data_IF_986099066623
#
_entry.id   IF_986099066623
#
_cell.length_a   1.000
_cell.length_b   1.000
_cell.length_c   1.000
_cell.angle_alpha   90.00
_cell.angle_beta   90.00
_cell.angle_gamma   90.00
#
_symmetry.space_group_name_H-M   'P 1'
#
loop_
_entity.id
_entity.type
_entity.pdbx_description
1 polymer ?
#
# COMPACT_ATOMS: atom_id res chain seq x y z
N UNK A 1 -1.44 -17.67 15.98
CA UNK A 1 -0.27 -16.88 15.15
C UNK A 1 -0.88 -15.97 14.49
N UNK A 2 -1.45 -15.06 14.09
CA UNK A 2 -2.03 -14.14 13.26
C UNK A 2 -1.81 -12.98 12.96
N UNK A 3 -1.81 -12.72 11.25
CA UNK A 3 -1.84 -11.26 10.95
C UNK A 3 -3.20 -10.48 11.63
N UNK A 4 -2.69 -9.45 11.96
CA UNK A 4 -3.84 -8.43 12.23
C UNK A 4 -3.30 -6.96 12.28
N UNK A 5 -4.67 -5.98 11.55
CA UNK A 5 -4.74 -4.88 11.21
C UNK A 5 -5.08 -3.69 11.48
N UNK A 6 -4.88 -2.36 11.34
CA UNK A 6 -6.15 -1.54 11.46
C UNK A 6 -5.73 -0.61 10.33
N UNK A 7 -6.73 -0.27 9.52
CA UNK A 7 -7.13 1.16 8.58
C UNK A 7 -6.63 2.36 9.19
N UNK A 8 -6.07 3.25 8.88
CA UNK A 8 -6.46 4.46 9.21
C UNK A 8 -6.34 5.35 8.00
N UNK A 9 -7.70 5.79 8.15
CA UNK A 9 -7.80 7.27 6.40
C UNK A 9 -7.23 7.99 7.19
N UNK A 10 -6.25 9.01 6.29
CA UNK A 10 -5.59 9.83 5.94
C UNK A 10 -6.00 10.75 5.24
N UNK A 11 -5.08 12.06 5.17
CA UNK A 11 -5.09 13.25 4.62
C UNK A 11 -6.87 13.46 4.22
N UNK A 12 -6.90 14.89 3.59
CA UNK A 12 -8.04 15.66 2.37
C UNK A 12 -8.71 13.93 1.60
N UNK A 13 -7.29 13.08 0.78
CA UNK A 13 -8.04 12.15 0.25
C UNK A 13 -8.75 10.75 0.67
N UNK A 14 -8.74 10.97 2.21
CA UNK A 14 -8.84 9.62 2.86
C UNK A 14 -8.59 8.08 2.36
N UNK A 15 -7.48 8.51 2.15
CA UNK A 15 -6.14 7.42 1.82
C UNK A 15 -6.01 6.41 2.68
N UNK A 16 -6.35 5.20 2.43
CA UNK A 16 -6.23 4.32 4.08
C UNK A 16 -4.68 3.57 4.26
N UNK A 17 -4.17 4.52 5.15
CA UNK A 17 -3.02 4.04 5.89
C UNK A 17 -3.14 2.97 6.46
N UNK A 18 -2.38 1.85 6.33
CA UNK A 18 -2.52 0.84 7.04
C UNK A 18 -1.65 0.44 8.50
N UNK A 19 -1.87 -0.33 9.31
CA UNK A 19 -0.77 -0.84 10.42
C UNK A 19 -1.24 -2.44 10.39
N UNK A 20 0.18 -3.04 9.96
CA UNK A 20 -0.39 -4.84 10.22
C UNK A 20 0.84 -5.18 11.25
N UNK A 21 0.52 -5.91 11.79
CA UNK A 21 1.17 -6.63 12.96
C UNK A 21 1.04 -7.84 12.57
N UNK A 22 1.91 -8.70 14.07
CA UNK A 22 1.95 -10.13 13.87
C UNK A 22 1.58 -9.79 16.10
N UNK A 23 0.67 -10.66 15.80
CA UNK A 23 -0.29 -10.41 17.22
C UNK A 23 0.68 -11.54 18.53
N UNK A 24 1.42 -12.09 18.19
CA UNK A 24 2.56 -13.21 19.08
C UNK A 24 3.92 -12.05 19.58
N UNK A 25 4.20 -11.60 18.98
CA UNK A 25 5.83 -10.47 19.16
C UNK A 25 5.52 -9.20 18.51
N UNK A 26 4.40 -8.50 18.46
CA UNK A 26 3.61 -7.30 18.69
C UNK A 26 4.34 -6.17 17.32
N UNK A 27 5.43 -6.90 16.80
CA UNK A 27 5.73 -6.08 15.45
C UNK A 27 5.16 -5.94 14.61
N UNK A 28 4.98 -4.31 13.60
CA UNK A 28 4.40 -4.10 13.14
C UNK A 28 4.77 -3.08 12.24
N UNK A 29 4.20 -2.89 11.02
CA UNK A 29 4.47 -1.91 9.90
C UNK A 29 3.52 -1.36 9.59
N UNK A 30 3.71 0.17 8.95
CA UNK A 30 3.11 0.85 8.24
C UNK A 30 2.90 0.68 6.99
N UNK A 31 1.87 0.52 6.24
CA UNK A 31 2.13 0.54 4.74
C UNK A 31 1.28 1.90 4.12
N UNK A 32 1.75 2.71 3.52
CA UNK A 32 1.33 3.80 3.17
C UNK A 32 1.56 4.99 3.96
N UNK A 33 1.81 5.57 4.65
CA UNK A 33 1.84 6.46 5.72
C UNK A 33 1.74 8.25 4.78
N UNK A 34 0.66 8.18 3.96
CA UNK A 34 0.04 9.43 3.13
C UNK A 34 0.10 10.90 4.06
N UNK A 35 -0.07 10.93 5.55
CA UNK A 35 -0.07 11.97 6.23
C UNK A 35 -0.52 12.10 7.36
N UNK A 36 -1.07 13.13 8.34
CA UNK A 36 -1.77 13.33 9.54
C UNK A 36 -0.89 12.19 10.73
N UNK A 37 0.14 12.00 10.33
CA UNK A 37 1.44 11.39 11.34
C UNK A 37 0.82 11.30 12.40
N UNK A 38 0.47 12.08 13.63
CA UNK A 38 -0.41 12.44 14.94
C UNK A 38 -1.29 11.06 14.72
N UNK A 39 -1.92 10.98 13.65
CA UNK A 39 -3.45 10.22 13.94
C UNK A 39 -2.87 8.65 13.55
N UNK A 40 -2.01 8.59 12.88
CA UNK A 40 -1.13 6.96 12.93
C UNK A 40 -0.39 6.63 13.51
N UNK A 41 0.44 7.53 14.43
CA UNK A 41 0.89 7.43 15.88
C UNK A 41 0.14 7.38 17.25
N UNK A 42 -1.12 7.83 17.16
CA UNK A 42 -1.94 7.35 17.70
C UNK A 42 -2.40 6.44 17.85
N UNK A 43 -2.89 5.69 16.46
CA UNK A 43 -3.64 4.29 16.35
C UNK A 43 -2.28 3.41 16.55
N UNK A 44 -1.33 3.39 16.66
CA UNK A 44 -0.35 2.36 16.67
C UNK A 44 -0.05 2.85 18.15
N UNK A 45 -0.13 3.43 18.97
CA UNK A 45 -0.33 3.39 20.64
C UNK A 45 -1.05 2.83 21.14
N UNK A 46 -2.59 3.18 20.38
CA UNK A 46 -3.58 2.61 20.97
C UNK A 46 -3.36 1.24 20.65
N UNK A 47 -2.71 0.63 19.91
CA UNK A 47 -2.65 -1.13 19.90
C UNK A 47 -1.75 -1.72 20.06
N UNK A 48 -0.77 -0.81 20.96
CA UNK A 48 0.35 -1.42 21.52
C UNK A 48 1.49 -2.16 21.17
N UNK A 49 2.14 -1.67 19.62
CA UNK A 49 2.36 -2.47 18.88
C UNK A 49 3.94 -1.61 18.75
N UNK A 50 4.55 -2.33 18.31
CA UNK A 50 6.43 -1.78 17.72
C UNK A 50 6.52 -1.45 16.26
N UNK A 51 6.77 -0.61 15.78
CA UNK A 51 7.08 -0.33 14.54
C UNK A 51 8.80 -1.12 14.33
N UNK A 52 8.67 -1.64 13.02
CA UNK A 52 10.06 -2.28 12.75
C UNK A 52 10.37 -1.75 11.09
N UNK A 53 9.36 -1.34 10.29
CA UNK A 53 9.55 -1.06 8.72
C UNK A 53 8.25 0.09 8.56
N UNK A 54 8.75 1.03 7.27
CA UNK A 54 7.31 1.52 6.61
C UNK A 54 7.34 0.44 5.33
N UNK A 55 6.07 0.55 5.11
CA UNK A 55 5.99 -0.52 3.25
C UNK A 55 5.00 0.54 2.25
N UNK A 56 5.54 0.58 1.18
CA UNK A 56 4.97 1.18 -0.04
C UNK A 56 4.57 0.60 -0.92
N UNK A 57 3.27 0.81 -1.63
CA UNK A 57 3.00 0.20 -2.54
C UNK A 57 2.89 0.74 -3.82
N UNK A 58 3.30 1.95 -4.15
CA UNK A 58 3.07 3.13 -5.11
C UNK A 58 3.69 4.82 -4.36
N UNK A 59 4.21 5.61 -5.67
CA UNK A 59 4.62 6.82 -5.09
C UNK A 59 3.97 7.80 -5.18
N UNK A 60 2.68 7.61 -5.49
CA UNK A 60 1.28 8.98 -5.09
C UNK A 60 1.83 9.70 -3.29
N UNK A 61 1.94 10.97 -3.68
CA UNK A 61 1.85 11.79 -2.94
C UNK A 61 0.73 11.54 -1.29
N UNK A 62 -0.46 11.19 -1.46
CA UNK A 62 -1.58 10.80 -0.64
C UNK A 62 -1.12 9.58 -0.09
N UNK A 63 0.08 8.92 0.08
CA UNK A 63 0.57 7.59 0.13
C UNK A 63 1.68 7.70 0.18
N UNK A 64 2.59 8.41 0.22
CA UNK A 64 4.16 8.64 1.13
C UNK A 64 4.45 9.58 1.09
N UNK A 65 3.31 10.82 1.37
CA UNK A 65 3.61 11.61 1.55
C UNK A 65 4.20 12.30 3.24
N UNK A 66 3.88 11.37 4.32
CA UNK A 66 4.21 11.39 5.40
C UNK A 66 5.27 10.41 5.75
N UNK A 67 6.09 9.22 5.12
CA UNK A 67 6.84 8.36 4.68
C UNK A 67 8.36 8.75 5.02
N UNK A 68 9.11 9.82 4.39
CA UNK A 68 10.03 10.81 4.83
C UNK A 68 10.27 11.46 6.56
N UNK A 69 9.16 12.10 7.02
CA UNK A 69 8.91 12.44 7.79
C UNK A 69 8.88 11.20 9.13
N UNK A 70 8.02 10.40 8.96
CA UNK A 70 7.84 9.31 9.99
C UNK A 70 9.13 8.12 10.03
N UNK A 71 9.69 7.97 9.00
CA UNK A 71 10.98 7.16 8.80
C UNK A 71 12.01 8.04 9.42
N UNK A 72 12.58 9.04 9.70
CA UNK A 72 13.07 10.15 10.21
C UNK A 72 13.21 10.02 11.56
N UNK A 73 11.90 10.10 12.44
CA UNK A 73 11.13 10.46 13.32
C UNK A 73 11.73 9.11 14.31
N UNK A 74 11.40 7.95 13.38
CA UNK A 74 11.49 6.88 14.04
C UNK A 74 12.76 5.98 13.92
N UNK A 75 13.73 6.03 12.98
CA UNK A 75 14.85 5.58 12.39
C UNK A 75 14.47 4.11 11.64
N UNK A 76 13.04 4.18 10.96
CA UNK A 76 12.64 3.16 10.35
C UNK A 76 13.18 2.70 8.89
N UNK A 77 13.41 1.73 8.62
CA UNK A 77 13.28 1.45 6.80
C UNK A 77 12.55 1.55 6.69
N UNK A 78 12.58 1.63 4.85
CA UNK A 78 11.18 1.99 4.14
C UNK A 78 11.74 0.63 3.06
N UNK A 79 10.39 0.18 2.49
CA UNK A 79 10.65 -1.37 1.77
C UNK A 79 9.92 -0.85 0.64
N UNK A 80 10.15 -1.22 -0.32
CA UNK A 80 9.32 -1.48 -1.48
C UNK A 80 9.21 0.71 -2.20
N UNK A 81 8.25 0.94 -3.12
CA UNK A 81 7.78 0.10 -4.13
C UNK A 81 8.82 -0.34 -5.05
N UNK A 82 8.25 -0.65 -6.11
CA UNK A 82 9.17 -1.19 -7.26
C UNK A 82 9.80 0.07 -8.04
N UNK A 83 11.13 -0.65 -8.07
CA UNK A 83 12.42 0.86 -8.53
C UNK A 83 11.49 1.29 -9.62
N UNK A 84 10.78 0.78 -10.69
CA UNK A 84 9.85 1.62 -11.77
C UNK A 84 8.94 2.84 -10.93
N UNK A 85 9.06 2.96 -9.93
CA UNK A 85 7.93 4.23 -9.11
C UNK A 85 9.32 5.23 -8.67
N UNK A 86 10.78 5.45 -9.09
CA UNK A 86 11.65 6.20 -8.69
C UNK A 86 11.42 7.62 -9.51
N UNK A 87 10.63 7.19 -10.47
CA UNK A 87 9.82 8.23 -10.67
C UNK A 87 8.65 9.36 -10.47
N UNK A 88 8.27 8.96 -9.60
CA UNK A 88 6.94 9.08 -8.47
C UNK A 88 7.79 9.68 -7.82
N UNK A 89 8.82 9.12 -6.96
CA UNK A 89 9.19 9.43 -5.80
C UNK A 89 10.31 11.10 -6.14
N UNK A 90 10.82 10.68 -7.03
CA UNK A 90 11.20 12.15 -7.85
C UNK A 90 10.53 13.20 -7.72
N UNK A 91 9.35 12.86 -8.01
CA UNK A 91 8.49 14.15 -8.48
C UNK A 91 7.62 14.42 -7.24
N UNK A 92 7.54 13.93 -6.10
CA UNK A 92 7.13 14.62 -4.45
C UNK A 92 7.15 15.56 -4.18
N UNK A 93 7.86 16.50 -4.58
CA UNK A 93 8.02 18.27 -4.21
C UNK A 93 6.52 18.53 -5.32
N UNK A 94 6.97 18.81 -6.71
CA UNK A 94 5.67 18.67 -7.64
C UNK A 94 4.22 18.00 -7.13
N UNK A 95 4.32 17.16 -6.80
CA UNK A 95 2.90 16.41 -6.37
C UNK A 95 2.33 16.50 -5.34
N UNK A 96 3.12 17.49 -4.02
CA UNK A 96 3.28 17.89 -3.02
C UNK A 96 1.99 19.56 -3.41
N UNK A 97 3.11 20.62 -3.87
CA UNK A 97 2.51 21.34 -4.64
C UNK A 97 0.73 21.80 -5.59
N UNK A 98 1.05 20.50 -6.35
CA UNK A 98 0.01 20.06 -7.41
C UNK A 98 -1.41 19.84 -6.56
N UNK A 99 -1.35 18.80 -5.36
CA UNK A 99 -2.64 18.69 -4.51
C UNK A 99 -2.42 19.61 -2.96
N UNK A 100 -1.59 20.01 -3.25
CA UNK A 100 -1.79 21.20 -2.07
C UNK A 100 -1.69 20.09 -0.22
N UNK A 101 -0.24 19.42 -0.58
CA UNK A 101 0.29 18.55 0.49
C UNK A 101 1.27 19.76 1.41
N UNK A 102 1.74 19.32 2.40
CA UNK A 102 3.03 19.97 3.34
C UNK A 102 3.72 19.67 2.38
N UNK A 103 4.96 20.48 2.64
CA UNK A 103 6.51 20.14 1.89
C UNK A 103 6.74 18.91 2.63
N UNK A 104 7.21 17.72 1.70
CA UNK A 104 7.80 16.37 1.83
C UNK A 104 8.90 16.45 1.98
N UNK A 105 9.42 15.48 3.09
CA UNK A 105 10.53 15.12 3.39
C UNK A 105 10.99 14.06 2.46
N UNK A 106 11.81 14.34 1.51
CA UNK A 106 12.56 13.32 0.43
C UNK A 106 12.86 12.04 1.58
N UNK A 107 13.14 10.93 0.64
CA UNK A 107 13.25 9.57 1.10
C UNK A 107 13.95 8.75 0.01
N UNK A 108 15.08 8.02 0.52
CA UNK A 108 15.33 6.89 -0.77
C UNK A 108 14.85 5.28 0.07
N UNK A 109 13.82 4.64 -0.24
CA UNK A 109 13.53 3.14 0.03
C UNK A 109 14.84 2.28 0.13
N UNK A 110 15.07 2.31 1.44
CA UNK A 110 15.96 0.62 1.69
C UNK A 110 16.26 -0.80 0.82
N UNK A 111 14.96 -1.03 0.67
CA UNK A 111 15.00 -1.87 -0.45
C UNK A 111 13.67 -1.57 -1.00
N UNK A 112 13.78 -1.97 -2.76
CA UNK A 112 12.84 -2.28 -3.68
C UNK A 112 12.65 -3.36 -3.68
N UNK A 113 11.14 -3.71 -4.37
CA UNK A 113 10.93 -4.89 -4.15
C UNK A 113 10.42 -5.21 -5.45
N UNK A 114 10.14 -6.46 -5.65
CA UNK A 114 10.10 -7.26 -7.14
C UNK A 114 8.78 -8.46 -7.19
N UNK A 115 8.72 -8.98 -8.16
CA UNK A 115 7.68 -10.08 -8.17
C UNK A 115 8.15 -11.10 -7.68
N UNK A 116 7.36 -11.92 -6.53
CA UNK A 116 7.53 -13.06 -5.92
C UNK A 116 8.98 -13.01 -5.14
N UNK A 117 9.10 -11.72 -4.41
CA UNK A 117 9.29 -11.16 -3.35
C UNK A 117 8.71 -11.38 -1.90
N UNK A 118 9.09 -11.37 -0.84
CA UNK A 118 8.62 -11.57 0.33
C UNK A 118 8.95 -10.58 1.37
N UNK A 119 8.27 -10.38 2.18
CA UNK A 119 8.65 -9.28 3.32
C UNK A 119 7.56 -10.25 4.42
N UNK A 120 8.38 -9.47 5.91
CA UNK A 120 8.09 -9.93 7.04
C UNK A 120 7.96 -9.00 8.05
N UNK A 121 6.99 -9.26 8.79
CA UNK A 121 6.13 -8.43 10.12
C UNK A 121 6.20 -9.72 11.14
N UNK A 122 6.75 -9.64 12.15
CA UNK A 122 7.45 -10.64 13.47
C UNK A 122 7.65 -11.65 12.44
N UNK A 123 6.70 -12.43 12.62
CA UNK A 123 6.46 -14.30 12.23
C UNK A 123 5.65 -14.28 11.23
N UNK A 124 4.97 -13.54 10.68
CA UNK A 124 4.18 -13.12 9.28
C UNK A 124 4.38 -12.25 7.98
N UNK A 125 4.58 -13.65 7.30
CA UNK A 125 4.99 -13.32 5.99
C UNK A 125 3.98 -12.81 4.74
N UNK A 126 4.56 -12.35 4.09
CA UNK A 126 3.83 -11.98 2.86
C UNK A 126 4.35 -11.63 1.52
N UNK A 127 4.04 -12.39 0.40
CA UNK A 127 4.71 -12.35 -1.07
C UNK A 127 4.07 -11.03 -1.17
N UNK A 128 5.01 -10.79 -2.80
CA UNK A 128 4.83 -9.32 -3.20
C UNK A 128 4.52 -9.90 -4.23
N UNK A 129 3.28 -9.07 -4.86
CA UNK A 129 2.68 -9.19 -6.19
C UNK A 129 3.42 -7.78 -7.28
N UNK A 130 3.90 -7.79 -8.27
CA UNK A 130 4.12 -6.45 -8.80
C UNK A 130 2.79 -6.00 -9.91
N UNK A 131 1.94 -5.35 -9.86
CA UNK A 131 0.76 -4.63 -10.54
C UNK A 131 0.66 -3.34 -11.05
N UNK A 132 1.66 -3.08 -12.24
CA UNK A 132 1.69 -1.83 -12.60
C UNK A 132 0.47 -1.72 -13.75
N UNK A 133 0.00 -0.55 -13.81
CA UNK A 133 -0.95 -0.06 -14.77
C UNK A 133 -1.62 1.88 -14.11
N UNK A 134 -1.49 1.50 -13.07
CA UNK A 134 -2.11 2.55 -11.68
C UNK A 134 -0.84 3.88 -12.11
N UNK A 135 0.29 2.92 -11.35
CA UNK A 135 1.68 3.40 -11.86
C UNK A 135 2.37 2.23 -12.24
N UNK A 136 3.88 2.28 -12.95
CA UNK A 136 4.56 1.44 -13.42
C UNK A 136 5.13 0.42 -12.12
N UNK A 137 5.50 0.89 -11.25
CA UNK A 137 6.00 0.18 -10.33
C UNK A 137 4.97 -0.16 -9.37
N UNK A 138 3.86 -0.54 -9.19
CA UNK A 138 3.03 -0.66 -8.12
C UNK A 138 2.88 -1.96 -7.57
N UNK A 139 2.88 -2.53 -6.09
CA UNK A 139 3.37 -3.62 -6.09
C UNK A 139 2.10 -3.75 -4.74
N UNK A 140 1.58 -4.82 -4.62
CA UNK A 140 0.58 -5.54 -3.78
C UNK A 140 1.49 -6.55 -2.41
N UNK A 141 1.12 -5.79 -1.42
CA UNK A 141 1.64 -7.19 -0.17
C UNK A 141 0.46 -8.05 0.02
N UNK A 142 0.58 -9.17 -0.12
CA UNK A 142 -0.16 -11.11 0.33
C UNK A 142 0.07 -11.59 0.89
N UNK A 143 -0.94 -11.87 1.92
CA UNK A 143 -0.86 -13.03 3.53
C UNK A 143 -1.38 -13.86 2.72
N UNK A 144 -1.04 -15.24 2.57
CA UNK A 144 -1.95 -16.21 2.19
C UNK A 144 -2.60 -17.03 3.40
N UNK A 145 -1.69 -16.70 4.56
CA UNK A 145 -2.26 -17.15 5.52
C UNK A 145 -3.14 -16.66 6.52
N UNK A 146 -2.99 -15.40 6.02
CA UNK A 146 -4.30 -14.53 6.80
C UNK A 146 -5.35 -14.16 5.52
N UNK A 147 -5.24 -14.36 4.43
CA UNK A 147 -6.21 -14.45 3.41
C UNK A 147 -6.44 -13.00 2.98
N UNK A 148 -5.29 -12.10 3.05
CA UNK A 148 -5.45 -10.40 3.34
C UNK A 148 -4.66 -10.37 1.71
N UNK A 149 -4.73 -9.46 1.40
CA UNK A 149 -4.11 -7.97 0.60
C UNK A 149 -4.03 -7.14 0.54
N UNK A 150 -2.64 -6.39 0.51
CA UNK A 150 -3.21 -4.62 0.87
C UNK A 150 -3.17 -4.18 -0.90
N UNK A 151 -3.85 -3.61 -1.46
CA UNK A 151 -3.40 -3.96 -2.92
C UNK A 151 -3.78 -1.99 -3.41
N UNK A 152 -3.21 -1.40 -2.62
CA UNK A 152 -3.29 0.40 -3.07
C UNK A 152 -4.41 0.91 -3.93
N UNK A 153 -4.01 1.03 -4.77
CA UNK A 153 -4.77 1.71 -6.09
C UNK A 153 -4.98 0.78 -7.18
N UNK A 154 -4.86 -0.55 -7.11
CA UNK A 154 -5.04 -1.47 -7.89
C UNK A 154 -6.55 -1.52 -8.15
N UNK A 155 -6.94 -1.88 -7.27
CA UNK A 155 -8.42 -2.49 -7.08
C UNK A 155 -9.41 -1.82 -6.24
N UNK A 156 -10.44 -1.60 -6.61
CA UNK A 156 -11.42 -0.75 -5.31
C UNK A 156 -12.91 -1.53 -5.04
N UNK A 157 -13.39 -1.34 -4.15
CA UNK A 157 -14.87 -2.12 -4.29
C UNK A 157 -15.84 -1.45 -5.08
N UNK A 158 -15.83 -2.44 -7.06
CA UNK A 158 -16.37 -1.79 -7.48
C UNK A 158 -15.87 -0.79 -8.85
N UNK A 159 -14.68 -0.87 -8.42
CA UNK A 159 -13.85 0.28 -9.61
C UNK A 159 -12.15 -0.48 -9.43
N UNK A 160 -11.33 0.40 -9.64
CA UNK A 160 -9.98 0.29 -10.42
C UNK A 160 -9.23 1.39 -10.58
N UNK A 161 -7.98 1.51 -10.16
CA UNK A 161 -7.18 2.94 -9.94
C UNK A 161 -7.12 3.12 -11.19
N UNK A 162 -6.92 4.97 -11.01
CA UNK A 162 -6.87 5.59 -12.46
C UNK A 162 -5.80 5.09 -13.12
N UNK A 163 -5.69 5.36 -14.71
CA UNK A 163 -4.46 5.31 -15.62
C UNK A 163 -4.23 5.91 -16.12
N UNK A 164 -4.78 7.34 -16.11
CA UNK A 164 -4.31 8.32 -17.13
C UNK A 164 -3.53 9.47 -16.25
N UNK A 165 -2.93 9.05 -15.43
CA UNK A 165 -1.28 9.68 -14.84
C UNK A 165 -0.13 9.14 -15.64
N UNK A 166 0.54 10.20 -15.56
CA UNK A 166 2.19 9.92 -16.50
C UNK A 166 2.47 7.78 -15.68
N UNK A 167 2.94 7.62 -17.36
CA UNK A 167 3.42 6.07 -17.17
C UNK A 167 1.86 5.00 -16.76
N UNK A 168 1.00 5.45 -16.67
CA UNK A 168 -0.97 4.39 -16.41
C UNK A 168 -0.63 4.07 -17.50
N UNK A 169 -1.20 3.03 -17.37
CA UNK A 169 -1.99 2.19 -18.54
C UNK A 169 -3.19 1.45 -18.18
N UNK A 170 -4.58 1.40 -18.91
CA UNK A 170 -5.16 0.78 -18.17
C UNK A 170 -5.12 -1.16 -18.76
N UNK A 171 -4.99 -1.30 -19.74
CA UNK A 171 -4.85 -2.62 -19.87
C UNK A 171 -3.84 -3.80 -19.29
N UNK A 172 -2.48 -2.79 -18.76
CA UNK A 172 -1.84 -2.86 -18.12
C UNK A 172 -2.48 -3.24 -16.45
N UNK A 173 -2.91 -2.36 -16.05
CA UNK A 173 -4.00 -2.15 -14.71
C UNK A 173 -4.72 -3.75 -15.05
N UNK A 174 -5.49 -3.55 -15.91
CA UNK A 174 -6.65 -4.73 -16.06
C UNK A 174 -5.76 -6.11 -16.52
N UNK A 175 -5.08 -6.43 -16.79
CA UNK A 175 -4.14 -7.65 -16.83
C UNK A 175 -3.15 -8.02 -15.35
N UNK A 176 -2.80 -7.30 -14.91
CA UNK A 176 -2.75 -7.30 -13.49
C UNK A 176 -3.66 -7.91 -12.57
N UNK A 177 -4.38 -7.52 -12.31
CA UNK A 177 -5.88 -7.66 -11.90
C UNK A 177 -5.67 -8.63 -12.15
N UNK A 178 -6.22 -9.16 -13.72
CA UNK A 178 -7.34 -10.38 -13.98
C UNK A 178 -5.97 -11.67 -13.71
N UNK A 179 -4.93 -11.90 -14.33
CA UNK A 179 -3.35 -12.77 -13.64
C UNK A 179 -2.98 -12.77 -12.54
N UNK A 180 -3.40 -12.04 -11.62
CA UNK A 180 -2.39 -11.71 -10.02
C UNK A 180 -3.48 -11.46 -8.79
N UNK A 181 -4.30 -10.77 -8.80
CA UNK A 181 -5.14 -10.67 -8.09
C UNK A 181 -6.27 -11.92 -8.17
N UNK A 182 -6.83 -11.77 -9.19
CA UNK A 182 -8.71 -12.87 -9.20
C UNK A 182 -7.80 -14.63 -9.79
N UNK A 183 -6.81 -14.65 -9.81
CA UNK A 183 -6.09 -15.61 -9.27
C UNK A 183 -5.34 -16.59 -7.78
N UNK A 184 -6.02 -15.52 -6.88
CA UNK A 184 -5.92 -15.34 -5.26
C UNK A 184 -7.39 -16.31 -4.99
N UNK A 185 -7.42 -16.97 -3.93
CA UNK A 185 -8.83 -17.52 -3.32
C UNK A 185 -9.56 -16.47 -3.52
N UNK A 186 -11.43 -16.64 -3.74
CA UNK A 186 -12.09 -15.64 -3.74
C UNK A 186 -12.57 -15.35 -2.52
N UNK A 187 -12.54 -15.79 -1.38
CA UNK A 187 -12.63 -15.61 0.07
C UNK A 187 -11.77 -14.66 0.55
N UNK A 188 -10.16 -13.94 -0.28
CA UNK A 188 -8.98 -13.26 0.40
C UNK A 188 -10.00 -12.32 0.07
N UNK A 189 -9.98 -11.16 1.48
CA UNK A 189 -9.76 -9.54 1.33
C UNK A 189 -9.12 -9.11 0.84
N UNK A 190 -9.10 -7.62 0.64
CA UNK A 190 -8.19 -6.88 0.51
C UNK A 190 -8.63 -5.54 1.42
N UNK A 191 -7.26 -4.45 1.61
CA UNK A 191 -7.50 -3.43 1.55
C UNK A 191 -7.06 -2.45 0.80
N UNK A 192 -8.19 -1.68 0.01
CA UNK A 192 -7.41 -0.49 -0.94
C UNK A 192 -7.06 0.35 -0.48
N UNK A 193 -6.05 1.40 -1.46
CA UNK A 193 -5.86 2.55 -0.82
C UNK A 193 -6.71 3.46 -0.96
N UNK A 194 -8.01 3.25 -1.27
CA UNK A 194 -9.09 4.25 -0.78
C UNK A 194 -10.46 3.48 -0.82
N UNK A 195 -11.32 3.75 0.08
CA UNK A 195 -12.56 3.56 0.31
C UNK A 195 -12.68 2.14 1.09
N UNK A 196 -13.82 1.39 0.91
CA UNK A 196 -13.98 0.58 1.85
C UNK A 196 -13.34 -1.13 1.54
N UNK A 197 -13.04 -2.35 2.11
CA UNK A 197 -12.45 -3.24 1.94
C UNK A 197 -13.27 -3.88 1.23
N UNK A 198 -12.99 -5.14 0.50
CA UNK A 198 -13.78 -5.80 -0.90
C UNK A 198 -13.06 -7.31 -0.13
N UNK A 199 -13.69 -8.38 -1.04
CA UNK A 199 -12.71 -9.33 -1.51
C UNK A 199 -12.66 -9.65 -3.14
N UNK A 200 -11.62 -10.78 -3.10
CA UNK A 200 -11.38 -10.95 -4.61
C UNK A 200 -12.45 -12.09 -5.38
N UNK A 201 -13.26 -12.64 -4.70
CA UNK A 201 -14.57 -13.29 -5.17
C UNK A 201 -15.28 -12.06 -5.66
N UNK A 202 -15.89 -11.44 -5.13
CA UNK A 202 -16.67 -10.13 -4.78
C UNK A 202 -16.41 -9.56 -6.56
N UNK A 203 -15.73 -8.99 -6.33
CA UNK A 203 -14.77 -8.09 -7.63
C UNK A 203 -14.44 -9.08 -8.71
N UNK A 204 -14.53 -9.65 -8.78
CA UNK A 204 -14.15 -11.00 -9.30
C UNK A 204 -15.59 -11.08 -10.20
N UNK A 205 -16.48 -11.07 -9.56
CA UNK A 205 -18.16 -11.26 -10.49
C UNK A 205 -18.91 -10.41 -10.78
N UNK A 206 -18.47 -8.56 -9.79
CA UNK A 206 -18.83 -7.38 -10.09
C UNK A 206 -18.37 -6.31 -10.22
N UNK A 207 -17.61 -5.95 -10.86
CA UNK A 207 -16.61 -5.48 -11.12
C UNK A 207 -16.95 -4.48 -12.41
N UNK A 208 -17.38 -3.64 -12.42
CA UNK A 208 -17.52 -3.32 -14.40
C UNK A 208 -16.10 -2.55 -14.94
N UNK A 209 -15.49 -2.73 -14.56
CA UNK A 209 -14.17 -2.54 -15.08
C UNK A 209 -13.07 -3.42 -15.29
N UNK A 210 -13.30 -5.08 -15.29
CA UNK A 210 -12.34 -5.84 -15.16
C UNK A 210 -13.34 -7.34 -15.41
N UNK A 211 -14.55 -7.24 -15.92
CA UNK A 211 -15.65 -8.26 -16.18
C UNK A 211 -15.72 -7.78 -17.74
#
# INVERSE_FOLDING_TARGET
MALQYKIVPVTAFEQNCSILWCDETMDAVVVDPGGDLKRIQAAIKEAGVRLTAIWLTHGHIDHVGGTGELALAEDLPIIGPHVDEQFWLDMLPEQSAMFGFPAVQMFTPKRWLSEGDTVQVGQQQLSILHCPGHTPGHVVFYSESAGLAVVGDVLFKGGIGRTDFPKGDEQTLVDAIQQKLFVLPEETAFIPGHGPMSTIGHEKRTNPFVN
#
